data_IF_172287131351
#
_entry.id   IF_172287131351
#
_cell.length_a   1.000
_cell.length_b   1.000
_cell.length_c   1.000
_cell.angle_alpha   90.00
_cell.angle_beta   90.00
_cell.angle_gamma   90.00
#
_symmetry.space_group_name_H-M   'P 1'
#
loop_
_entity.id
_entity.type
_entity.pdbx_description
1 polymer ?
#
# COMPACT_ATOMS: atom_id res chain seq x y z
N UNK A 1 -21.97 -14.31 -12.41
CA UNK A 1 -23.22 -13.82 -11.52
C UNK A 1 -23.87 -12.73 -11.85
N UNK A 2 -25.31 -12.80 -11.70
CA UNK A 2 -26.47 -11.79 -12.53
C UNK A 2 -26.35 -10.68 -11.39
N UNK A 3 -26.27 -10.92 -10.32
CA UNK A 3 -26.41 -9.53 -9.35
C UNK A 3 -24.86 -9.10 -9.77
N UNK A 4 -24.11 -8.97 -9.42
CA UNK A 4 -22.92 -8.35 -9.98
C UNK A 4 -23.16 -7.74 -11.54
N UNK A 5 -23.55 -8.55 -13.05
CA UNK A 5 -23.65 -7.45 -13.95
C UNK A 5 -24.90 -6.55 -13.35
N UNK A 6 -25.73 -6.45 -12.96
CA UNK A 6 -26.95 -5.83 -12.55
C UNK A 6 -26.33 -4.71 -12.27
N UNK A 7 -25.35 -4.89 -11.36
CA UNK A 7 -24.92 -3.57 -10.18
C UNK A 7 -24.14 -2.97 -11.52
N UNK A 8 -23.01 -3.34 -11.55
CA UNK A 8 -21.93 -2.40 -12.33
C UNK A 8 -22.97 -2.46 -13.79
N UNK A 9 -23.61 -2.56 -13.99
CA UNK A 9 -25.00 -1.58 -15.37
C UNK A 9 -25.40 -0.53 -15.01
N UNK A 10 -25.87 -0.72 -13.85
CA UNK A 10 -26.47 0.32 -12.94
C UNK A 10 -25.67 1.57 -12.86
N UNK A 11 -24.12 1.02 -12.40
CA UNK A 11 -23.49 1.59 -11.55
C UNK A 11 -22.27 2.73 -13.17
N UNK A 12 -22.57 1.79 -14.77
CA UNK A 12 -21.44 2.05 -15.53
C UNK A 12 -22.97 3.33 -16.59
N UNK A 13 -24.39 2.88 -16.29
CA UNK A 13 -25.56 3.88 -16.66
C UNK A 13 -25.74 4.87 -16.18
N UNK A 14 -25.11 5.38 -14.42
CA UNK A 14 -25.16 6.71 -13.71
C UNK A 14 -23.97 7.20 -13.52
N UNK A 15 -22.84 7.17 -14.07
CA UNK A 15 -21.69 7.40 -13.72
C UNK A 15 -20.62 7.04 -14.59
N UNK A 16 -20.48 7.29 -16.34
CA UNK A 16 -20.18 6.54 -17.24
C UNK A 16 -18.82 7.24 -17.47
N UNK A 17 -18.52 8.54 -16.86
CA UNK A 17 -17.37 9.51 -16.55
C UNK A 17 -16.37 9.12 -15.47
N UNK A 18 -16.60 8.43 -14.58
CA UNK A 18 -15.83 7.55 -13.65
C UNK A 18 -15.11 6.45 -13.75
N UNK A 19 -14.11 6.66 -14.79
CA UNK A 19 -13.72 5.38 -15.59
C UNK A 19 -12.60 4.45 -14.69
N UNK A 20 -11.51 5.29 -13.71
CA UNK A 20 -10.94 4.29 -12.87
C UNK A 20 -11.77 3.74 -12.09
N UNK A 21 -12.98 3.95 -11.55
CA UNK A 21 -13.53 4.16 -10.30
C UNK A 21 -13.90 2.38 -10.74
N UNK A 22 -15.07 2.92 -12.20
CA UNK A 22 -15.56 1.75 -12.94
C UNK A 22 -14.61 0.15 -12.97
N UNK A 23 -13.49 0.52 -13.55
CA UNK A 23 -12.38 -0.58 -13.74
C UNK A 23 -12.49 -1.05 -12.63
N UNK A 24 -11.77 -0.23 -11.39
CA UNK A 24 -11.98 -1.11 -10.02
C UNK A 24 -13.28 -1.68 -9.65
N UNK A 25 -14.18 -1.40 -9.62
CA UNK A 25 -15.69 -1.66 -9.52
C UNK A 25 -15.89 -3.57 -10.28
N UNK A 26 -15.51 -3.52 -11.78
CA UNK A 26 -16.05 -3.98 -12.61
C UNK A 26 -14.75 -5.45 -11.92
N UNK A 27 -13.36 -5.19 -11.44
CA UNK A 27 -12.48 -5.84 -11.09
C UNK A 27 -12.44 -6.32 -9.73
N UNK A 28 -13.38 -6.06 -8.55
CA UNK A 28 -13.15 -6.30 -7.19
C UNK A 28 -14.90 -6.86 -7.15
N UNK A 29 -15.47 -6.28 -7.84
CA UNK A 29 -17.26 -7.29 -7.70
C UNK A 29 -16.85 -8.46 -8.76
N UNK A 30 -16.17 -8.77 -9.71
CA UNK A 30 -16.41 -10.11 -10.35
C UNK A 30 -15.36 -11.25 -9.65
N UNK A 31 -14.55 -10.78 -8.97
CA UNK A 31 -13.79 -11.51 -8.15
C UNK A 31 -14.41 -12.07 -6.88
N UNK A 32 -15.51 -11.52 -6.18
CA UNK A 32 -16.22 -11.57 -4.70
C UNK A 32 -17.74 -12.74 -5.92
N UNK A 33 -17.52 -13.38 -6.88
CA UNK A 33 -18.76 -13.91 -7.79
C UNK A 33 -19.01 -15.66 -6.81
N UNK A 34 -17.78 -16.24 -6.65
CA UNK A 34 -17.95 -17.11 -5.68
C UNK A 34 -18.72 -17.04 -4.37
N UNK A 35 -18.40 -16.33 -3.38
CA UNK A 35 -18.96 -15.45 -2.29
C UNK A 35 -20.39 -15.45 -2.09
N UNK A 36 -20.86 -14.67 -3.51
CA UNK A 36 -22.20 -14.20 -3.39
C UNK A 36 -23.18 -15.32 -4.09
N UNK A 37 -22.69 -16.53 -5.22
CA UNK A 37 -23.00 -17.60 -5.34
C UNK A 37 -23.30 -18.41 -4.57
N UNK A 38 -22.33 -18.26 -3.03
CA UNK A 38 -22.42 -19.75 -1.73
C UNK A 38 -24.04 -18.57 -0.90
N UNK A 39 -24.23 -17.47 -1.01
CA UNK A 39 -25.69 -16.83 0.05
C UNK A 39 -26.17 -16.07 -0.22
N UNK A 40 -27.41 -16.18 -0.88
CA UNK A 40 -28.84 -14.80 -1.27
C UNK A 40 -28.41 -13.70 -0.55
N UNK A 41 -28.15 -14.02 0.85
CA UNK A 41 -28.29 -13.06 2.08
C UNK A 41 -27.62 -11.50 0.76
N UNK A 42 -26.51 -11.59 0.68
CA UNK A 42 -25.88 -10.44 0.30
C UNK A 42 -26.69 -9.87 -0.61
N UNK A 43 -27.39 -10.43 -2.17
CA UNK A 43 -28.37 -9.64 -3.22
C UNK A 43 -29.28 -8.69 -2.02
N UNK A 44 -30.14 -9.84 -0.84
CA UNK A 44 -31.11 -9.50 -0.19
C UNK A 44 -31.11 -8.41 0.12
N UNK A 45 -29.89 -8.17 1.07
CA UNK A 45 -29.61 -6.98 2.02
C UNK A 45 -28.98 -5.65 1.32
N UNK A 46 -28.94 -5.77 -0.19
CA UNK A 46 -28.76 -4.76 -1.28
C UNK A 46 -26.87 -4.56 -0.82
N UNK A 47 -25.82 -5.95 -0.61
CA UNK A 47 -24.52 -5.05 0.02
C UNK A 47 -23.64 -4.61 -1.28
N UNK A 48 -23.77 -5.10 -2.76
CA UNK A 48 -23.10 -4.42 -3.69
C UNK A 48 -23.16 -3.09 -3.78
N UNK A 49 -24.90 -2.74 -3.80
CA UNK A 49 -25.13 -1.47 -4.12
C UNK A 49 -24.61 -0.22 -3.00
N UNK A 50 -24.44 -1.22 -1.48
CA UNK A 50 -24.36 -0.22 -0.63
C UNK A 50 -22.68 -0.17 -0.32
N UNK A 51 -21.59 -1.14 -1.31
CA UNK A 51 -20.60 -1.06 -1.62
C UNK A 51 -19.98 -0.15 -2.46
N UNK A 52 -20.82 -0.13 -3.67
CA UNK A 52 -20.02 0.89 -4.50
C UNK A 52 -20.72 1.94 -4.23
N UNK A 53 -21.63 2.41 -3.37
CA UNK A 53 -21.49 4.21 -3.32
C UNK A 53 -20.97 4.33 -1.98
N UNK A 54 -19.94 5.56 -1.62
CA UNK A 54 -19.50 6.19 -0.76
C UNK A 54 -20.63 6.76 0.00
N UNK A 55 -20.48 6.66 0.97
CA UNK A 55 -20.97 7.04 2.57
C UNK A 55 -20.99 8.68 2.30
N UNK A 56 -20.20 9.03 1.89
CA UNK A 56 -19.82 10.81 1.53
C UNK A 56 -18.83 10.95 0.89
N UNK A 57 -18.89 11.85 -0.24
CA UNK A 57 -17.90 12.64 -0.52
C UNK A 57 -17.79 14.20 -0.36
N UNK A 58 -17.16 14.71 -0.82
CA UNK A 58 -16.81 15.97 0.10
C UNK A 58 -16.02 16.41 -0.61
N UNK A 59 -16.05 17.47 -1.29
CA UNK A 59 -15.64 18.53 -2.44
C UNK A 59 -15.36 19.76 -1.97
N UNK A 60 -14.34 20.49 -1.89
CA UNK A 60 -13.78 21.87 -1.56
C UNK A 60 -12.81 22.32 -2.54
N UNK A 61 -12.92 24.17 -1.94
CA UNK A 61 -11.78 24.68 -2.28
C UNK A 61 -11.15 24.81 -1.57
N UNK A 62 -9.61 24.93 -1.95
CA UNK A 62 -8.13 25.00 -1.57
C UNK A 62 -7.54 26.28 -1.90
N UNK A 63 -8.01 27.79 -1.38
CA UNK A 63 -7.24 28.67 -1.93
C UNK A 63 -6.07 28.71 -1.04
N UNK A 64 -4.73 29.53 -1.83
CA UNK A 64 -3.28 29.57 -1.07
C UNK A 64 -2.40 30.50 -2.11
N UNK A 65 -1.83 30.83 -1.21
CA UNK A 65 -1.08 32.05 -1.78
C UNK A 65 0.46 31.46 -2.09
N UNK A 66 0.89 32.07 -3.67
CA UNK A 66 2.42 31.40 -3.47
C UNK A 66 3.75 32.46 -2.99
N UNK A 67 4.78 32.48 -3.20
CA UNK A 67 5.45 33.04 -2.67
C UNK A 67 6.13 34.67 -3.19
N UNK A 68 5.06 34.60 -4.13
CA UNK A 68 5.32 36.26 -5.42
C UNK A 68 3.40 37.03 -4.91
N UNK A 69 2.80 36.44 -4.18
CA UNK A 69 1.69 36.66 -3.64
C UNK A 69 0.14 36.19 -4.40
N UNK A 70 0.68 36.09 -5.34
CA UNK A 70 -0.56 35.24 -6.28
C UNK A 70 -1.23 34.02 -5.74
N UNK A 71 -3.00 34.38 -5.91
CA UNK A 71 -3.55 33.54 -5.02
C UNK A 71 -4.18 32.24 -6.26
N UNK A 72 -3.77 31.45 -5.58
CA UNK A 72 -4.00 30.18 -6.62
C UNK A 72 -5.83 29.39 -5.98
N UNK A 73 -5.94 28.33 -6.35
CA UNK A 73 -7.70 27.62 -6.59
C UNK A 73 -7.34 26.46 -6.69
N UNK A 74 -7.11 25.50 -5.81
CA UNK A 74 -6.87 23.52 -5.94
C UNK A 74 -8.23 23.23 -5.65
N UNK A 75 -8.83 22.42 -6.09
CA UNK A 75 -9.43 21.33 -5.42
C UNK A 75 -9.50 20.18 -4.61
N UNK A 76 -10.18 20.28 -3.12
CA UNK A 76 -9.76 19.20 -2.43
C UNK A 76 -10.69 17.91 -2.40
N UNK A 77 -10.55 16.92 -2.14
CA UNK A 77 -11.47 15.46 -2.14
C UNK A 77 -11.05 14.98 -0.90
N UNK A 78 -12.27 14.54 -0.46
CA UNK A 78 -12.39 13.58 0.85
C UNK A 78 -13.65 12.54 0.78
N UNK A 79 -13.20 11.36 0.56
CA UNK A 79 -14.35 10.10 -0.05
C UNK A 79 -13.98 9.06 1.34
N UNK A 80 -15.35 9.53 1.95
CA UNK A 80 -15.46 8.57 3.15
C UNK A 80 -16.69 7.30 2.57
N UNK A 81 -15.64 6.44 2.52
CA UNK A 81 -16.14 5.08 1.47
C UNK A 81 -17.34 4.20 2.44
N UNK A 82 -16.92 3.64 3.31
CA UNK A 82 -17.36 3.06 4.34
C UNK A 82 -17.00 2.68 5.53
N UNK A 83 -17.69 2.31 6.40
CA UNK A 83 -17.62 2.72 8.09
C UNK A 83 -17.65 1.77 8.52
N UNK A 84 -18.33 0.93 8.26
CA UNK A 84 -19.14 -0.61 8.85
C UNK A 84 -17.90 -0.98 9.57
N UNK A 85 -16.90 -1.24 9.51
CA UNK A 85 -15.89 -1.94 10.95
C UNK A 85 -14.91 -0.58 11.46
N UNK A 86 -15.11 0.60 11.10
CA UNK A 86 -14.49 1.46 12.01
C UNK A 86 -14.47 2.65 11.18
N UNK A 87 -13.64 3.70 11.67
CA UNK A 87 -13.57 4.92 11.45
C UNK A 87 -13.09 5.16 9.95
N UNK A 88 -13.11 5.71 9.00
CA UNK A 88 -12.62 5.60 7.65
C UNK A 88 -11.32 6.07 7.50
N UNK A 89 -10.74 4.90 6.96
CA UNK A 89 -9.22 5.35 6.89
C UNK A 89 -8.36 5.19 5.85
N UNK A 90 -7.38 6.01 5.54
CA UNK A 90 -6.91 6.35 4.17
C UNK A 90 -6.01 7.42 3.98
N UNK A 91 -5.09 7.35 2.94
CA UNK A 91 -4.31 8.18 2.34
C UNK A 91 -4.69 9.91 2.21
N UNK A 92 -4.19 10.36 1.84
CA UNK A 92 -4.05 11.48 0.99
C UNK A 92 -2.99 11.90 -0.35
N UNK A 93 -4.18 12.11 -1.57
CA UNK A 93 -2.77 12.22 -2.47
C UNK A 93 -2.51 13.61 -3.02
N UNK A 94 -1.94 14.35 -3.06
CA UNK A 94 -1.43 15.20 -3.64
C UNK A 94 -0.43 15.02 -4.86
N UNK A 95 -1.50 15.15 -5.91
CA UNK A 95 -1.06 15.45 -7.78
C UNK A 95 -1.69 15.89 -8.45
N UNK A 96 -1.50 16.13 -9.50
CA UNK A 96 -2.33 17.37 -10.47
C UNK A 96 -3.14 16.37 -11.21
N UNK A 97 -2.74 14.65 -11.12
CA UNK A 97 -3.73 13.56 -11.85
C UNK A 97 -4.45 13.77 -11.33
N UNK A 98 -4.94 14.44 -9.62
CA UNK A 98 -6.42 13.74 -9.09
C UNK A 98 -7.60 14.50 -9.44
N UNK A 99 -8.36 13.46 -9.51
CA UNK A 99 -9.55 14.04 -9.51
C UNK A 99 -10.62 13.06 -8.97
N UNK A 100 -12.02 13.14 -9.02
CA UNK A 100 -13.34 12.66 -8.71
C UNK A 100 -12.97 10.76 -8.53
N UNK A 101 -12.60 10.29 -9.79
CA UNK A 101 -12.50 9.34 -10.17
C UNK A 101 -12.19 8.38 -9.47
N UNK A 102 -10.39 9.27 -9.34
CA UNK A 102 -9.29 8.29 -8.99
C UNK A 102 -9.81 7.97 -7.46
N UNK A 103 -9.89 9.26 -6.51
CA UNK A 103 -9.58 9.09 -5.66
C UNK A 103 -11.12 7.76 -4.90
N UNK A 104 -12.36 8.21 -5.99
CA UNK A 104 -13.16 6.84 -5.78
C UNK A 104 -12.68 5.38 -5.41
N UNK A 105 -12.25 5.35 -6.84
CA UNK A 105 -10.96 4.23 -6.99
C UNK A 105 -10.35 3.92 -5.56
N UNK A 106 -9.17 4.96 -5.40
CA UNK A 106 -8.85 4.31 -4.54
C UNK A 106 -9.24 3.80 -3.00
N UNK A 107 -10.48 5.18 -2.64
CA UNK A 107 -11.44 5.02 -1.59
C UNK A 107 -12.16 3.50 -1.48
N UNK A 108 -12.34 2.93 -2.33
CA UNK A 108 -13.04 1.79 -2.83
C UNK A 108 -12.14 0.80 -2.47
N UNK A 109 -10.67 0.40 -3.00
CA UNK A 109 -9.85 -0.50 -2.86
C UNK A 109 -9.39 -0.73 -1.61
N UNK A 110 -9.71 0.35 -0.88
CA UNK A 110 -9.03 1.02 0.73
C UNK A 110 -9.96 -0.26 1.53
N UNK A 111 -11.17 -0.17 1.09
CA UNK A 111 -12.32 -0.85 1.69
C UNK A 111 -11.66 -2.29 2.25
N UNK A 112 -11.24 -2.87 1.20
CA UNK A 112 -10.94 -4.77 0.33
C UNK A 112 -9.39 -4.73 1.90
N UNK A 113 -8.64 -3.76 1.51
CA UNK A 113 -7.39 -3.75 1.83
C UNK A 113 -7.07 -3.50 4.27
N UNK A 114 -8.32 -2.57 3.88
CA UNK A 114 -8.57 -2.34 5.50
C UNK A 114 -9.33 -3.83 6.17
N UNK A 115 -9.88 -4.45 5.69
CA UNK A 115 -10.50 -5.09 5.62
C UNK A 115 -9.97 -6.32 6.27
N UNK A 116 -8.83 -7.10 5.48
CA UNK A 116 -8.23 -7.54 5.08
C UNK A 116 -7.42 -7.97 6.55
N UNK A 117 -6.81 -6.25 7.36
CA UNK A 117 -6.12 -6.15 8.55
C UNK A 117 -6.85 -7.08 9.76
N UNK A 118 -8.13 -6.94 9.34
CA UNK A 118 -9.32 -7.64 10.87
C UNK A 118 -9.35 -6.47 12.16
N UNK A 119 -8.65 -5.51 11.70
CA UNK A 119 -8.48 -4.18 12.46
C UNK A 119 -9.85 -2.98 12.33
N UNK A 120 -10.05 -2.31 13.67
CA UNK A 120 -11.30 -1.60 13.39
C UNK A 120 -11.34 -0.41 12.76
N UNK A 121 -10.94 -0.54 11.56
CA UNK A 121 -10.47 0.62 10.47
C UNK A 121 -11.68 0.18 9.08
N UNK A 122 -12.41 1.46 8.79
CA UNK A 122 -13.20 1.93 7.39
C UNK A 122 -12.28 1.93 6.12
N UNK A 123 -12.96 2.36 5.27
CA UNK A 123 -12.24 2.62 4.23
C UNK A 123 -12.46 4.35 3.80
N UNK A 124 -11.14 5.12 3.29
CA UNK A 124 -11.51 6.37 2.71
C UNK A 124 -10.43 6.73 2.28
N UNK A 125 -10.22 8.35 1.45
CA UNK A 125 -9.32 8.84 0.26
C UNK A 125 -9.86 9.88 0.19
N UNK A 126 -8.70 10.51 0.06
CA UNK A 126 -8.88 12.31 -0.09
C UNK A 126 -7.38 12.59 -1.08
N UNK A 127 -7.79 13.73 -1.57
CA UNK A 127 -6.42 14.59 -1.60
C UNK A 127 -6.79 15.54 -2.26
N UNK A 128 -5.60 16.04 -3.36
CA UNK A 128 -6.07 17.38 -3.94
C UNK A 128 -4.96 17.33 -5.25
N UNK A 129 -5.72 18.07 -6.54
CA UNK A 129 -4.74 18.17 -7.87
C UNK A 129 -3.62 18.65 -7.96
N UNK A 130 -2.94 19.73 -6.45
CA UNK A 130 -2.16 20.37 -6.09
C UNK A 130 -0.59 19.30 -6.38
N UNK A 131 0.05 20.14 -7.08
CA UNK A 131 1.18 19.58 -7.39
C UNK A 131 2.38 19.92 -6.41
N UNK A 132 3.19 19.72 -5.70
CA UNK A 132 4.20 19.76 -4.54
C UNK A 132 5.39 19.70 -5.45
N UNK A 133 5.47 19.24 -6.37
CA UNK A 133 6.86 19.61 -6.92
C UNK A 133 7.25 20.96 -7.52
N UNK A 134 8.23 21.45 -6.85
CA UNK A 134 8.65 22.65 -7.88
C UNK A 134 8.50 23.54 -6.37
N UNK A 135 7.59 23.37 -5.67
CA UNK A 135 7.22 24.61 -4.80
C UNK A 135 8.28 24.77 -3.42
N UNK A 136 7.89 25.58 -3.21
CA UNK A 136 8.56 25.82 -1.57
C UNK A 136 8.19 25.86 -0.53
N UNK A 137 8.92 25.30 0.68
CA UNK A 137 8.36 25.03 1.63
C UNK A 137 7.29 25.76 2.48
N UNK A 138 7.11 27.35 2.07
CA UNK A 138 6.01 27.66 2.98
C UNK A 138 4.78 27.91 1.70
N UNK A 139 5.16 27.60 0.79
CA UNK A 139 3.95 27.74 -0.55
C UNK A 139 3.08 25.73 0.07
N UNK A 140 4.21 25.08 0.35
CA UNK A 140 3.35 23.91 1.07
C UNK A 140 2.45 24.03 2.02
N UNK A 141 3.34 24.41 3.04
CA UNK A 141 2.83 24.77 3.98
C UNK A 141 1.30 25.67 4.16
N UNK A 142 1.88 26.69 3.51
CA UNK A 142 0.23 27.15 3.16
C UNK A 142 -1.15 26.63 2.90
N UNK A 143 -0.59 25.54 1.48
CA UNK A 143 -1.61 24.82 1.03
C UNK A 143 -1.88 24.05 1.78
N UNK A 144 -1.21 23.11 2.61
CA UNK A 144 -1.83 22.42 3.65
C UNK A 144 -2.78 23.10 4.87
N UNK A 145 -1.92 24.13 5.13
CA UNK A 145 -3.30 24.79 6.18
C UNK A 145 -4.26 25.18 5.67
N UNK A 146 -4.67 25.42 4.25
CA UNK A 146 -6.18 25.64 3.88
C UNK A 146 -6.51 24.38 3.20
N UNK A 147 -5.87 23.18 3.00
CA UNK A 147 -6.50 22.00 2.86
C UNK A 147 -7.17 21.80 4.30
N UNK A 148 -6.34 22.14 5.36
CA UNK A 148 -6.72 21.31 6.48
C UNK A 148 -8.23 22.26 6.85
N UNK A 149 -8.07 23.60 7.15
CA UNK A 149 -9.44 24.41 7.56
C UNK A 149 -10.55 23.81 6.86
N UNK A 150 -10.42 23.44 5.34
CA UNK A 150 -11.86 23.02 4.84
C UNK A 150 -12.14 21.71 5.40
N UNK A 151 -10.44 20.90 5.79
CA UNK A 151 -10.98 19.53 5.61
C UNK A 151 -11.75 19.32 7.34
N UNK A 152 -11.18 19.97 8.55
CA UNK A 152 -11.27 19.95 9.65
C UNK A 152 -12.32 19.25 10.35
N UNK A 153 -13.70 19.67 9.64
CA UNK A 153 -14.79 19.36 10.23
C UNK A 153 -15.84 18.04 9.94
N UNK A 154 -14.59 17.22 9.31
CA UNK A 154 -15.60 16.05 8.68
C UNK A 154 -14.57 15.02 9.19
N UNK A 155 -13.09 15.29 10.04
CA UNK A 155 -12.40 14.13 10.06
C UNK A 155 -12.33 13.99 11.73
N UNK A 156 -11.42 13.33 12.22
CA UNK A 156 -11.72 13.01 13.80
C UNK A 156 -11.02 11.92 14.03
N UNK A 157 -10.21 11.41 15.29
CA UNK A 157 -9.83 10.57 15.62
C UNK A 157 -11.17 9.08 15.97
N UNK A 158 -12.45 9.39 15.72
CA UNK A 158 -13.21 8.24 15.73
C UNK A 158 -14.40 8.11 14.70
N UNK A 159 -13.75 9.20 13.87
CA UNK A 159 -14.38 9.50 12.61
C UNK A 159 -14.18 9.06 10.99
N UNK A 160 -12.68 9.66 10.50
CA UNK A 160 -11.87 9.62 9.48
C UNK A 160 -10.44 9.66 10.01
N UNK A 161 -9.64 9.16 10.03
CA UNK A 161 -8.44 9.52 10.42
C UNK A 161 -7.48 9.64 8.96
N UNK A 162 -7.25 10.40 8.30
CA UNK A 162 -6.39 10.40 6.47
C UNK A 162 -5.11 10.23 7.61
N UNK A 163 -4.12 9.70 6.39
CA UNK A 163 -2.25 9.29 6.25
C UNK A 163 -1.44 9.94 5.11
N UNK A 164 -1.03 9.70 4.98
CA UNK A 164 -0.21 9.93 3.54
C UNK A 164 -0.25 8.84 2.20
N UNK A 165 -0.14 9.69 0.94
CA UNK A 165 0.00 8.99 0.15
C UNK A 165 1.38 9.84 -0.98
N UNK A 166 0.95 9.28 -2.10
CA UNK A 166 1.89 10.43 -3.18
C UNK A 166 1.48 11.74 -2.72
N UNK A 167 2.95 12.47 -2.90
CA UNK A 167 2.96 13.80 -2.57
C UNK A 167 2.99 14.56 -1.15
N UNK A 168 2.19 13.50 -0.28
CA UNK A 168 2.26 13.21 1.24
C UNK A 168 2.99 12.65 2.34
N UNK A 169 4.04 13.83 2.55
CA UNK A 169 4.79 12.45 3.39
C UNK A 169 4.38 13.19 4.76
N UNK A 170 5.81 13.12 5.55
CA UNK A 170 5.33 13.31 6.67
C UNK A 170 5.68 15.01 7.34
N UNK A 171 6.19 15.74 6.61
CA UNK A 171 5.93 16.81 6.48
C UNK A 171 4.57 17.88 6.23
N UNK A 172 4.07 17.27 5.34
CA UNK A 172 2.74 18.03 4.93
C UNK A 172 1.55 17.08 6.30
N UNK A 173 1.89 15.73 6.56
CA UNK A 173 0.96 15.59 7.80
C UNK A 173 1.54 16.22 8.76
N UNK A 174 2.58 17.14 9.28
CA UNK A 174 2.91 17.55 10.61
C UNK A 174 2.10 19.10 10.19
N UNK A 175 2.24 20.03 9.16
CA UNK A 175 1.53 20.98 8.43
C UNK A 175 -0.09 20.92 8.51
N UNK A 176 -0.54 19.88 8.38
CA UNK A 176 -1.82 19.65 8.27
C UNK A 176 -2.52 19.38 10.20
N UNK A 177 -1.52 18.32 10.81
CA UNK A 177 -1.52 18.10 12.06
C UNK A 177 -1.74 19.56 12.96
N UNK A 178 -0.67 20.60 12.78
CA UNK A 178 -0.49 21.89 13.07
C UNK A 178 -1.55 22.28 13.19
N UNK A 179 -1.99 22.80 12.05
CA UNK A 179 -3.42 23.41 11.22
C UNK A 179 -4.70 22.55 12.78
N UNK A 180 -5.10 21.60 12.01
CA UNK A 180 -6.00 21.00 12.98
C UNK A 180 -5.95 21.39 14.24
N UNK A 181 -4.91 20.95 15.10
CA UNK A 181 -4.90 21.24 16.62
C UNK A 181 -4.78 23.01 16.79
N UNK A 182 -4.51 23.93 15.94
CA UNK A 182 -4.52 25.27 15.74
C UNK A 182 -6.31 25.87 15.88
N UNK A 183 -6.91 24.82 14.93
CA UNK A 183 -8.66 25.24 14.84
C UNK A 183 -9.66 24.86 15.81
N UNK A 184 -9.37 23.62 15.91
CA UNK A 184 -10.04 23.03 17.31
C UNK A 184 -9.03 23.07 18.36
N UNK A 185 -8.12 23.49 19.01
CA UNK A 185 -8.12 23.62 20.18
C UNK A 185 -7.22 22.27 21.03
N UNK A 186 -7.28 21.01 20.07
CA UNK A 186 -7.04 19.84 20.79
C UNK A 186 -6.36 19.32 20.24
N UNK A 187 -5.17 18.23 21.10
CA UNK A 187 -4.59 17.41 20.73
C UNK A 187 -4.72 16.00 21.21
N UNK A 188 -5.37 15.50 19.64
CA UNK A 188 -5.90 13.92 19.68
C UNK A 188 -5.58 13.44 18.28
N UNK A 189 -5.65 12.19 18.17
CA UNK A 189 -5.17 11.21 16.98
C UNK A 189 -5.58 11.11 15.79
N UNK A 190 -5.80 12.11 15.08
CA UNK A 190 -6.35 12.62 13.84
C UNK A 190 -5.41 12.22 13.09
N UNK A 191 -4.73 12.28 12.98
CA UNK A 191 -3.52 12.20 11.21
C UNK A 191 -2.90 10.99 11.77
N UNK A 192 -2.18 10.04 10.44
CA UNK A 192 -0.91 8.87 10.77
C UNK A 192 -0.33 9.17 9.89
N UNK A 193 1.02 8.83 10.17
CA UNK A 193 2.70 9.26 9.68
C UNK A 193 2.87 10.52 10.00
N UNK A 194 2.37 10.49 11.12
CA UNK A 194 2.99 11.98 12.45
C UNK A 194 4.15 11.96 12.43
N UNK A 195 5.35 12.76 12.68
CA UNK A 195 6.52 12.52 13.87
C UNK A 195 6.55 12.10 15.22
N UNK A 196 7.62 11.42 15.41
CA UNK A 196 7.48 10.86 16.83
C UNK A 196 7.18 11.87 17.84
N UNK A 197 7.51 12.99 17.62
CA UNK A 197 7.35 14.11 19.03
C UNK A 197 5.59 14.57 19.23
N UNK A 198 5.15 14.34 18.15
CA UNK A 198 3.57 14.42 18.09
C UNK A 198 2.69 13.44 18.17
N UNK A 199 3.52 12.01 18.52
CA UNK A 199 2.15 11.20 18.48
C UNK A 199 2.05 10.23 16.91
N UNK A 200 3.49 9.62 16.29
CA UNK A 200 4.20 9.49 15.66
C UNK A 200 4.23 7.72 16.20
N UNK A 201 4.57 6.55 15.59
CA UNK A 201 4.67 5.29 15.72
C UNK A 201 6.03 5.04 14.80
N UNK A 202 7.03 4.35 15.72
CA UNK A 202 7.80 3.66 15.54
C UNK A 202 7.56 2.78 14.16
N UNK A 203 8.23 2.34 13.74
CA UNK A 203 8.15 1.10 12.66
C UNK A 203 7.35 1.05 11.81
N UNK A 204 7.25 2.74 11.36
CA UNK A 204 6.16 2.90 10.06
C UNK A 204 7.18 2.68 8.79
N UNK A 205 8.33 3.55 9.11
CA UNK A 205 8.95 3.33 8.00
C UNK A 205 9.61 1.72 7.29
N UNK A 206 9.61 0.89 8.24
CA UNK A 206 9.88 -0.16 8.26
C UNK A 206 8.66 -1.36 7.47
N UNK A 207 7.42 -0.61 8.00
CA UNK A 207 6.26 -1.43 7.87
C UNK A 207 5.58 -2.47 6.83
N UNK A 208 5.78 -1.69 5.85
CA UNK A 208 5.35 -2.45 4.22
C UNK A 208 6.36 -3.62 4.02
N UNK A 209 7.44 -2.99 3.70
CA UNK A 209 8.65 -4.04 4.00
C UNK A 209 8.57 -5.01 4.73
N UNK A 210 8.49 -5.01 5.91
CA UNK A 210 8.71 -6.19 6.98
C UNK A 210 7.35 -6.77 7.14
N UNK A 211 6.03 -6.03 6.89
CA UNK A 211 4.68 -6.67 6.69
C UNK A 211 4.86 -7.70 5.52
N UNK A 212 5.33 -7.59 4.52
CA UNK A 212 5.62 -8.34 3.18
C UNK A 212 6.04 -9.68 3.90
N UNK A 213 7.02 -8.97 4.04
CA UNK A 213 7.95 -10.64 4.62
C UNK A 213 7.48 -11.66 5.59
N UNK A 214 7.31 -10.78 6.59
CA UNK A 214 6.20 -11.46 7.48
C UNK A 214 5.08 -12.47 6.90
N UNK A 215 4.43 -12.04 6.24
CA UNK A 215 3.20 -12.55 5.08
C UNK A 215 3.73 -14.02 4.30
N UNK A 216 4.60 -13.52 3.89
CA UNK A 216 5.19 -14.41 3.13
C UNK A 216 5.81 -15.61 3.33
N UNK A 217 6.85 -15.41 4.89
CA UNK A 217 7.05 -16.54 5.65
C UNK A 217 6.12 -17.89 6.26
N UNK A 218 4.77 -16.48 6.45
CA UNK A 218 3.52 -17.56 7.19
C UNK A 218 2.97 -17.96 6.02
N UNK A 219 2.96 -17.60 4.79
CA UNK A 219 2.42 -18.57 3.70
C UNK A 219 3.28 -19.94 3.31
N UNK A 220 5.09 -19.69 3.30
CA UNK A 220 5.88 -20.51 3.04
C UNK A 220 5.31 -21.56 4.50
N UNK A 221 5.58 -21.41 5.97
CA UNK A 221 5.43 -21.85 6.91
C UNK A 221 4.43 -23.28 6.26
N UNK A 222 3.05 -22.36 6.51
CA UNK A 222 2.03 -23.51 5.85
C UNK A 222 1.92 -24.51 5.16
N UNK A 223 3.31 -23.85 3.93
CA UNK A 223 3.74 -25.07 3.14
C UNK A 223 5.06 -26.08 3.17
N UNK A 224 5.33 -26.18 4.56
CA UNK A 224 6.47 -26.97 5.40
C UNK A 224 7.37 -26.23 4.22
N UNK A 225 7.79 -25.19 4.56
CA UNK A 225 8.93 -24.40 3.87
C UNK A 225 9.12 -22.77 4.97
N UNK A 226 10.50 -22.39 4.48
CA UNK A 226 10.62 -20.87 5.36
C UNK A 226 11.31 -19.67 4.36
N UNK A 227 11.82 -18.83 4.43
CA UNK A 227 12.70 -17.98 4.28
C UNK A 227 13.54 -18.24 4.17
N UNK A 228 14.00 -19.33 5.27
CA UNK A 228 15.58 -19.55 5.95
C UNK A 228 16.50 -20.19 4.85
N UNK A 229 17.62 -19.79 4.17
CA UNK A 229 18.85 -20.68 3.48
C UNK A 229 18.03 -20.34 2.06
N UNK A 230 16.78 -19.56 1.60
CA UNK A 230 16.13 -19.05 0.53
C UNK A 230 17.14 -17.89 -0.06
N UNK A 231 17.34 -17.98 -1.70
CA UNK A 231 17.83 -17.28 -2.35
C UNK A 231 16.25 -16.47 -3.08
N UNK A 232 16.56 -15.02 -2.77
CA UNK A 232 15.29 -14.54 -2.75
C UNK A 232 15.95 -12.53 -3.69
N UNK A 233 14.95 -12.86 -4.85
CA UNK A 233 15.40 -11.42 -5.94
C UNK A 233 14.40 -10.84 -5.46
N UNK A 234 14.41 -8.92 -5.13
CA UNK A 234 14.07 -7.89 -4.68
C UNK A 234 13.90 -6.81 -5.93
N UNK A 235 12.78 -6.71 -6.45
CA UNK A 235 13.10 -5.29 -7.49
C UNK A 235 12.74 -4.28 -6.72
N UNK A 236 13.07 -2.64 -7.11
CA UNK A 236 13.16 -1.68 -6.46
C UNK A 236 14.54 -1.66 -5.60
N UNK A 237 14.50 -0.44 -5.16
CA UNK A 237 15.38 -0.07 -4.20
C UNK A 237 14.80 1.20 -3.11
N UNK A 238 13.55 1.72 -3.20
CA UNK A 238 13.30 2.42 -2.74
C UNK A 238 12.65 1.84 -1.49
N UNK A 239 11.99 2.54 0.20
CA UNK A 239 11.69 2.13 1.12
C UNK A 239 10.93 1.01 1.49
N UNK A 240 9.99 0.17 0.64
CA UNK A 240 9.57 -0.79 0.78
C UNK A 240 10.59 -2.16 0.44
N UNK A 241 11.28 -2.07 -0.93
CA UNK A 241 12.27 -3.03 -1.25
C UNK A 241 13.56 -2.63 -0.13
N UNK A 242 14.10 -1.88 0.05
CA UNK A 242 15.32 -1.67 1.18
C UNK A 242 14.71 -2.94 2.65
N UNK A 243 13.67 -1.95 3.07
CA UNK A 243 13.13 -3.19 4.45
C UNK A 243 12.91 -4.43 4.08
N UNK A 244 12.07 -4.92 2.82
CA UNK A 244 12.12 -5.94 2.91
C UNK A 244 13.26 -6.88 2.77
N UNK A 245 14.00 -6.82 1.67
CA UNK A 245 15.79 -6.88 2.01
C UNK A 245 15.86 -7.37 3.69
N UNK A 246 16.17 -6.03 4.06
CA UNK A 246 16.61 -6.11 5.85
C UNK A 246 15.86 -7.04 6.44
N UNK A 247 14.52 -7.00 6.54
CA UNK A 247 13.51 -8.15 7.52
C UNK A 247 13.88 -9.83 6.22
N UNK A 248 13.98 -9.79 5.34
CA UNK A 248 14.41 -11.49 4.88
C UNK A 248 15.94 -12.02 5.04
N UNK A 249 16.83 -10.77 5.25
CA UNK A 249 17.81 -11.53 5.82
C UNK A 249 17.83 -11.76 7.35
N UNK A 250 17.30 -10.72 7.95
CA UNK A 250 17.34 -11.06 9.53
C UNK A 250 16.45 -12.61 10.06
N UNK A 251 15.77 -13.20 8.54
CA UNK A 251 14.57 -14.69 8.54
C UNK A 251 16.16 -15.35 8.19
N UNK A 252 17.09 -15.16 7.62
CA UNK A 252 17.61 -15.93 7.51
C UNK A 252 17.83 -16.29 5.59
N UNK A 253 17.17 -15.34 5.56
CA UNK A 253 17.08 -15.23 4.00
C UNK A 253 18.26 -14.80 2.90
N UNK A 254 18.84 -15.22 1.40
CA UNK A 254 19.32 -14.03 0.91
C UNK A 254 19.01 -13.66 -0.28
N UNK A 255 19.27 -12.28 -0.11
CA UNK A 255 18.82 -11.27 -1.07
C UNK A 255 19.98 -11.26 -2.38
N UNK A 256 19.62 -11.42 -3.15
CA UNK A 256 21.03 -11.71 -4.07
C UNK A 256 20.69 -10.01 -5.21
N UNK A 257 19.68 -9.41 -5.37
CA UNK A 257 19.00 -8.43 -6.21
C UNK A 257 18.71 -7.28 -5.34
N UNK A 258 18.79 -5.79 -5.92
CA UNK A 258 18.00 -4.28 -6.05
C UNK A 258 18.37 -3.72 -7.09
N UNK A 259 17.18 -3.04 -7.45
CA UNK A 259 16.95 -2.37 -8.80
C UNK A 259 16.46 -0.86 -8.49
N UNK A 260 16.64 -0.19 -9.49
CA UNK A 260 15.84 0.56 -10.06
C UNK A 260 15.95 1.53 -11.27
N UNK A 261 15.12 2.37 -11.69
CA UNK A 261 15.35 2.34 -12.99
C UNK A 261 15.94 2.54 -14.24
N UNK A 262 17.40 2.53 -13.80
CA UNK A 262 18.71 2.40 -15.12
C UNK A 262 18.91 1.00 -14.96
N UNK A 263 18.43 -0.07 -14.24
CA UNK A 263 19.10 -1.23 -13.82
C UNK A 263 18.81 -1.85 -12.55
N UNK A 264 19.52 -3.11 -12.41
CA UNK A 264 19.62 -3.68 -11.53
C UNK A 264 21.04 -4.59 -11.05
N UNK A 265 21.37 -4.26 -9.72
CA UNK A 265 23.00 -4.94 -9.32
C UNK A 265 22.11 -6.25 -8.64
N UNK A 266 23.38 -7.11 -9.53
CA UNK A 266 23.21 -8.89 -8.45
C UNK A 266 24.22 -9.26 -7.86
N UNK A 267 24.26 -9.00 -6.25
CA UNK A 267 25.70 -9.42 -5.46
C UNK A 267 25.19 -10.99 -5.29
N UNK A 268 26.23 -11.99 -5.59
CA UNK A 268 26.53 -13.58 -5.55
C UNK A 268 26.68 -13.82 -3.55
N UNK A 269 26.94 -12.35 -2.82
CA UNK A 269 27.55 -12.75 -1.66
C UNK A 269 26.24 -12.07 -0.51
N UNK A 270 24.65 -11.64 -1.56
CA UNK A 270 24.34 -10.92 -0.67
C UNK A 270 24.27 -9.46 -0.86
N UNK A 271 23.02 -9.22 -0.90
CA UNK A 271 22.56 -7.44 -0.77
C UNK A 271 22.96 -7.26 0.51
N UNK A 272 24.26 -6.17 0.79
CA UNK A 272 24.48 -5.65 1.94
C UNK A 272 23.67 -4.26 2.30
N UNK A 273 22.70 -4.47 2.88
CA UNK A 273 21.42 -3.26 3.18
C UNK A 273 21.83 -1.95 3.76
N UNK A 274 23.10 -1.87 4.77
CA UNK A 274 23.99 -0.85 5.17
C UNK A 274 24.53 -0.12 3.92
N UNK A 275 25.20 -0.92 2.48
CA UNK A 275 25.63 -0.05 1.93
C UNK A 275 24.28 0.34 0.42
N UNK A 276 23.23 -0.49 0.93
CA UNK A 276 22.40 0.14 0.04
C UNK A 276 21.60 1.25 0.68
N UNK A 277 21.11 1.06 2.16
CA UNK A 277 21.22 2.60 2.50
C UNK A 277 21.88 3.57 2.08
N UNK A 278 23.34 3.67 2.31
CA UNK A 278 23.80 5.10 2.15
C UNK A 278 23.71 5.29 0.82
N UNK A 279 23.86 4.51 0.01
CA UNK A 279 23.50 4.63 -1.52
C UNK A 279 22.06 5.40 -1.82
N UNK A 280 21.05 4.58 -0.99
CA UNK A 280 20.05 5.43 -1.48
C UNK A 280 18.87 6.71 -0.29
N UNK A 281 19.29 6.39 0.59
CA UNK A 281 18.41 7.16 1.69
C UNK A 281 19.76 8.34 1.88
N UNK A 282 20.72 8.29 1.85
CA UNK A 282 22.00 9.29 2.22
C UNK A 282 22.00 9.82 1.32
N UNK A 283 23.04 8.83 0.18
CA UNK A 283 23.62 9.81 -1.38
C UNK A 283 22.55 10.31 -2.27
N UNK A 284 21.35 9.58 -2.15
CA UNK A 284 19.92 9.75 -3.18
C UNK A 284 20.68 9.37 -4.75
N UNK A 285 21.76 8.28 -4.84
CA UNK A 285 22.39 7.94 -5.42
C UNK A 285 22.01 6.61 -6.59
N UNK A 286 22.08 6.63 -7.98
CA UNK A 286 21.71 5.32 -8.48
C UNK A 286 22.27 3.92 -7.86
N UNK A 287 22.02 2.99 -7.79
CA UNK A 287 21.58 1.67 -7.84
C UNK A 287 23.35 1.16 -8.11
N UNK A 288 23.49 1.68 -9.19
CA UNK A 288 25.06 1.30 -10.35
C UNK A 288 26.15 1.96 -9.52
N UNK A 289 26.06 2.78 -7.91
CA UNK A 289 27.09 2.64 -7.17
C UNK A 289 26.90 1.93 -6.35
N UNK A 290 26.14 1.12 -6.09
CA UNK A 290 26.81 -0.39 -5.20
C UNK A 290 28.09 -1.36 -5.53
N UNK A 291 28.33 -1.14 -6.77
CA UNK A 291 29.12 -1.98 -7.47
C UNK A 291 30.37 -1.01 -7.03
N UNK A 292 30.96 -0.43 -6.85
CA UNK A 292 31.92 0.50 -6.19
C UNK A 292 32.12 0.52 -4.71
N UNK A 293 31.16 -0.06 -3.76
CA UNK A 293 31.39 -0.59 -2.57
C UNK A 293 31.78 -2.03 -2.74
N UNK A 294 30.98 -2.66 -3.38
CA UNK A 294 31.16 -4.50 -3.78
C UNK A 294 31.27 -4.94 -5.05
N UNK A 295 32.82 -5.46 -4.64
CA UNK A 295 33.30 -5.65 -6.26
C UNK A 295 32.69 -6.77 -6.64
N UNK A 296 32.19 -7.69 -5.63
CA UNK A 296 31.51 -8.73 -6.41
C UNK A 296 30.45 -8.91 -7.08
N UNK A 297 29.91 -7.82 -6.61
CA UNK A 297 28.61 -7.77 -7.57
C UNK A 297 28.64 -7.21 -9.08
N UNK A 298 27.74 -7.26 -9.72
CA UNK A 298 27.50 -6.84 -11.05
C UNK A 298 26.19 -5.91 -11.08
N UNK A 299 26.62 -4.98 -11.81
CA UNK A 299 25.50 -4.14 -12.33
C UNK A 299 24.94 -4.51 -14.02
N UNK A 300 23.53 -4.69 -13.94
CA UNK A 300 22.59 -5.04 -15.41
C UNK A 300 22.01 -3.70 -16.09
N UNK A 301 22.67 -2.97 -16.99
CA UNK A 301 22.23 -1.56 -17.43
C UNK A 301 20.83 -2.07 -17.85
N UNK A 302 19.30 -1.37 -17.86
CA UNK A 302 18.25 -1.60 -18.82
C UNK A 302 17.82 -3.33 -18.33
N UNK A 303 18.42 -3.88 -17.01
CA UNK A 303 17.67 -5.08 -17.46
C UNK A 303 16.48 -5.67 -16.17
N UNK A 304 15.81 -6.23 -15.76
CA UNK A 304 15.14 -6.93 -15.28
C UNK A 304 15.29 -7.74 -13.98
N UNK A 305 15.30 -7.24 -12.72
CA UNK A 305 15.96 -9.14 -12.23
C UNK A 305 15.07 -10.29 -12.37
N UNK A 306 14.56 -10.21 -13.28
CA UNK A 306 13.83 -11.63 -13.22
C UNK A 306 14.15 -12.65 -13.70
N UNK A 307 15.36 -12.53 -14.57
CA UNK A 307 15.94 -13.69 -14.76
C UNK A 307 17.20 -14.02 -14.04
N UNK A 308 17.01 -13.69 -12.78
CA UNK A 308 17.88 -14.34 -11.67
C UNK A 308 17.35 -15.64 -11.11
N UNK A 309 18.17 -16.65 -11.10
CA UNK A 309 17.87 -18.02 -10.76
C UNK A 309 17.21 -17.87 -8.97
N UNK A 310 16.19 -17.87 -8.46
CA UNK A 310 15.81 -17.43 -7.30
C UNK A 310 14.57 -18.62 -6.58
N UNK A 311 14.28 -18.96 -5.40
CA UNK A 311 13.55 -19.47 -4.49
C UNK A 311 12.37 -18.56 -4.75
N UNK A 312 12.24 -17.48 -4.28
CA UNK A 312 11.42 -16.52 -3.69
C UNK A 312 12.14 -14.94 -4.72
N UNK A 313 10.54 -14.51 -5.15
CA UNK A 313 10.64 -13.14 -5.68
C UNK A 313 9.70 -12.00 -4.79
N UNK A 314 9.90 -10.57 -4.94
CA UNK A 314 9.58 -9.87 -3.79
C UNK A 314 9.39 -8.76 -4.76
N UNK A 315 8.70 -8.30 -5.77
CA UNK A 315 7.99 -7.26 -6.97
C UNK A 315 7.82 -5.81 -5.85
N UNK A 316 9.03 -5.22 -5.55
CA UNK A 316 8.72 -3.97 -4.58
C UNK A 316 8.90 -2.69 -5.26
N UNK A 317 8.89 -2.34 -6.68
CA UNK A 317 9.57 -1.39 -7.44
C UNK A 317 7.95 -0.74 -7.56
N UNK A 318 7.51 -0.82 -8.68
CA UNK A 318 6.87 -0.60 -9.55
C UNK A 318 5.14 -1.17 -10.08
N UNK A 319 4.07 -0.66 -10.70
CA UNK A 319 3.24 -1.23 -11.05
C UNK A 319 3.26 -1.77 -12.17
N UNK A 320 2.68 -2.69 -12.66
CA UNK A 320 3.29 -3.62 -13.70
C UNK A 320 4.61 -3.95 -14.38
N UNK A 321 5.67 -3.99 -13.49
CA UNK A 321 6.76 -4.34 -14.12
C UNK A 321 7.13 -6.05 -13.95
N UNK A 322 6.30 -6.88 -14.16
CA UNK A 322 6.65 -8.49 -13.80
C UNK A 322 5.32 -8.41 -14.60
N UNK A 323 5.77 -9.20 -16.19
CA UNK A 323 4.87 -9.49 -17.11
C UNK A 323 4.89 -11.24 -16.97
N UNK A 324 3.77 -11.90 -18.29
CA UNK A 324 3.73 -13.06 -18.66
C UNK A 324 5.20 -13.82 -18.32
N UNK A 325 6.35 -13.40 -19.29
CA UNK A 325 7.39 -13.83 -19.88
C UNK A 325 8.35 -13.91 -18.62
N UNK A 326 8.43 -12.95 -17.52
CA UNK A 326 9.03 -12.85 -16.93
C UNK A 326 8.83 -13.56 -15.26
N UNK A 327 7.11 -13.92 -15.57
CA UNK A 327 6.59 -14.85 -14.54
C UNK A 327 7.00 -16.39 -15.45
N UNK A 328 6.89 -16.69 -16.40
CA UNK A 328 7.67 -18.05 -17.43
C UNK A 328 9.25 -17.92 -16.74
N UNK A 329 10.28 -17.09 -16.85
CA UNK A 329 11.12 -17.09 -17.15
C UNK A 329 11.58 -17.68 -14.98
N UNK A 330 10.47 -17.05 -14.22
CA UNK A 330 10.85 -16.78 -12.65
C UNK A 330 10.46 -18.63 -12.62
N UNK A 331 9.63 -19.13 -12.83
CA UNK A 331 9.34 -20.27 -12.77
C UNK A 331 10.10 -21.34 -13.49
N UNK A 332 10.66 -20.93 -14.47
CA UNK A 332 11.72 -21.87 -14.85
C UNK A 332 12.44 -21.92 -14.04
N UNK A 333 13.61 -20.67 -14.09
CA UNK A 333 14.79 -20.97 -12.75
C UNK A 333 14.36 -21.59 -11.33
N UNK A 334 12.94 -22.09 -11.08
CA UNK A 334 12.84 -22.58 -9.63
C UNK A 334 12.78 -21.70 -8.79
N UNK A 335 11.61 -20.61 -9.05
CA UNK A 335 10.61 -19.76 -7.58
C UNK A 335 9.46 -20.38 -7.17
N UNK A 336 9.54 -20.51 -6.11
CA UNK A 336 8.08 -21.63 -5.68
C UNK A 336 7.22 -20.76 -4.75
N UNK A 337 7.61 -19.28 -4.89
CA UNK A 337 6.54 -17.77 -4.02
C UNK A 337 6.89 -16.75 -4.54
N UNK A 338 5.97 -15.77 -4.34
CA UNK A 338 6.07 -14.37 -4.74
C UNK A 338 4.89 -13.56 -4.55
N UNK A 339 5.85 -12.90 -3.65
CA UNK A 339 5.06 -12.20 -2.51
C UNK A 339 4.72 -10.51 -3.46
N UNK A 340 3.80 -9.76 -3.31
CA UNK A 340 3.30 -8.27 -3.82
C UNK A 340 4.37 -7.11 -2.87
N UNK A 341 5.27 -6.69 -2.72
CA UNK A 341 5.58 -5.58 -1.89
C UNK A 341 4.77 -4.20 -2.48
N UNK A 342 4.94 -3.70 -4.01
CA UNK A 342 4.60 -2.74 -4.71
C UNK A 342 3.02 -3.02 -5.16
N UNK A 343 2.18 -1.69 -5.15
CA UNK A 343 0.92 -1.74 -5.91
C UNK A 343 0.98 -2.55 -7.28
N UNK A 344 0.15 -3.76 -7.09
CA UNK A 344 0.15 -4.56 -9.24
C UNK A 344 1.25 -4.57 -9.46
N UNK A 345 2.25 -5.16 -9.16
CA UNK A 345 3.54 -5.20 -9.85
C UNK A 345 3.68 -6.58 -10.93
N UNK A 346 2.77 -7.35 -10.65
CA UNK A 346 2.52 -8.18 -11.60
C UNK A 346 1.35 -7.63 -12.73
N UNK A 347 1.54 -8.26 -13.55
CA UNK A 347 0.67 -8.04 -14.57
C UNK A 347 -0.68 -9.21 -14.64
N UNK A 348 -2.15 -8.98 -15.16
CA UNK A 348 -2.98 -10.11 -14.93
C UNK A 348 -2.56 -11.29 -15.65
N UNK A 349 -2.06 -11.71 -16.77
CA UNK A 349 -1.45 -12.26 -17.00
C UNK A 349 -0.54 -13.09 -16.57
N UNK A 350 0.47 -12.18 -16.11
CA UNK A 350 1.74 -12.75 -15.12
C UNK A 350 1.23 -13.56 -13.79
N UNK A 351 -0.03 -12.73 -13.16
CA UNK A 351 -0.42 -13.95 -11.73
C UNK A 351 -1.48 -14.84 -12.44
N UNK A 352 -2.09 -15.29 -13.70
CA UNK A 352 -2.39 -16.61 -14.20
C UNK A 352 -1.84 -17.44 -14.69
N UNK A 353 -0.20 -17.37 -15.00
CA UNK A 353 0.83 -18.00 -15.30
C UNK A 353 1.02 -18.47 -13.80
N UNK A 354 1.62 -17.71 -12.58
CA UNK A 354 2.02 -18.53 -11.47
C UNK A 354 0.72 -19.04 -11.12
N UNK A 355 -0.58 -18.88 -10.98
CA UNK A 355 -1.40 -19.59 -10.13
C UNK A 355 -1.93 -20.69 -11.01
N UNK A 356 -1.80 -20.94 -12.40
CA UNK A 356 -1.36 -22.31 -13.34
C UNK A 356 -0.35 -23.03 -13.32
N UNK A 357 0.93 -22.30 -12.81
CA UNK A 357 1.79 -23.24 -12.35
C UNK A 357 1.80 -23.66 -10.82
N UNK A 358 0.69 -23.30 -9.76
CA UNK A 358 1.34 -23.79 -8.61
C UNK A 358 1.86 -22.93 -8.09
N UNK A 359 2.18 -21.71 -7.81
CA UNK A 359 3.25 -20.85 -7.08
C UNK A 359 2.91 -20.44 -6.14
N UNK A 360 3.40 -20.56 -4.71
CA UNK A 360 2.47 -19.38 -4.07
C UNK A 360 2.89 -18.03 -4.29
N UNK A 361 1.25 -17.17 -4.21
CA UNK A 361 1.35 -15.87 -4.90
C UNK A 361 0.74 -14.90 -3.65
N UNK A 362 1.20 -14.31 -2.84
CA UNK A 362 0.73 -13.33 -2.13
C UNK A 362 0.37 -12.06 -2.88
N UNK A 363 -0.83 -11.88 -3.26
CA UNK A 363 -1.45 -10.40 -3.87
C UNK A 363 -0.93 -9.56 -2.86
N UNK A 364 -0.96 -8.11 -3.74
CA UNK A 364 -0.10 -6.49 -3.02
C UNK A 364 -1.21 -6.18 -2.15
N UNK A 365 -2.58 -6.75 -2.09
CA UNK A 365 -3.55 -6.00 -1.30
C UNK A 365 -3.28 -6.47 0.29
N UNK A 366 -3.21 -7.93 0.52
CA UNK A 366 -2.87 -8.59 1.40
C UNK A 366 -1.38 -8.10 1.61
N UNK A 367 -0.41 -8.46 0.88
CA UNK A 367 1.05 -8.50 1.33
C UNK A 367 1.54 -7.03 2.01
N UNK A 368 1.34 -5.89 0.98
CA UNK A 368 2.17 -4.70 1.74
C UNK A 368 0.89 -4.31 2.28
N UNK A 369 0.25 -4.87 2.73
CA UNK A 369 -1.07 -3.76 4.03
C UNK A 369 -0.18 -3.44 5.58
N UNK A 370 1.19 -3.96 5.23
CA UNK A 370 1.90 -3.57 6.53
C UNK A 370 1.80 -2.21 6.90
N UNK A 371 1.67 -1.15 5.99
CA UNK A 371 1.76 0.18 6.17
C UNK A 371 0.30 0.25 6.66
N UNK A 372 -1.01 0.57 6.31
CA UNK A 372 -1.93 0.73 6.91
C UNK A 372 -2.34 -0.41 8.49
N UNK A 373 -2.01 -1.30 8.59
CA UNK A 373 -1.84 -1.98 9.98
C UNK A 373 -0.83 -1.49 11.38
N UNK A 374 0.69 -0.72 10.29
CA UNK A 374 1.07 0.33 11.31
C UNK A 374 0.80 1.35 12.04
N UNK A 375 -0.16 2.39 10.91
CA UNK A 375 -1.16 3.10 10.91
C UNK A 375 -2.20 2.97 11.61
N UNK A 376 -2.84 1.80 12.00
CA UNK A 376 -4.31 1.74 13.09
C UNK A 376 -3.05 1.07 14.10
N UNK A 377 -2.01 0.64 14.66
CA UNK A 377 -1.32 0.68 15.14
C UNK A 377 -1.06 2.02 16.08
N UNK A 378 -0.36 3.05 15.54
CA UNK A 378 -0.27 4.63 16.08
C UNK A 378 -1.83 5.18 16.27
N UNK A 379 -2.50 4.84 15.67
CA UNK A 379 -4.00 5.32 16.14
C UNK A 379 -4.21 4.54 17.61
N UNK A 380 -4.20 3.01 18.08
CA UNK A 380 -4.01 2.53 18.73
C UNK A 380 -3.41 3.19 19.91
N UNK A 381 -1.89 3.57 20.17
CA UNK A 381 -1.08 4.35 20.52
C UNK A 381 -1.51 5.84 21.20
N UNK A 382 -2.16 6.33 20.05
CA UNK A 382 -2.36 7.69 20.35
C UNK A 382 -4.07 7.83 21.27
N UNK A 383 -4.79 6.76 20.68
CA UNK A 383 -6.00 6.41 22.07
C UNK A 383 -5.57 6.57 23.18
N UNK A 384 -4.92 5.35 23.77
CA UNK A 384 -4.20 5.26 24.81
C UNK A 384 -3.35 6.53 25.51
N UNK A 385 -2.72 7.36 24.75
CA UNK A 385 -1.90 8.37 24.74
C UNK A 385 -0.24 7.95 25.22
N UNK A 386 0.16 6.58 24.37
CA UNK A 386 1.65 5.94 25.29
C UNK A 386 2.08 6.07 23.79
N UNK A 387 3.35 5.60 23.87
CA UNK A 387 4.81 5.44 22.78
C UNK A 387 4.81 4.26 22.94
N UNK A 388 4.78 2.81 21.90
CA UNK A 388 5.62 1.71 22.04
C UNK A 388 7.16 1.76 21.46
N UNK A 389 7.66 1.05 22.12
CA UNK A 389 8.75 0.44 21.52
C UNK A 389 8.78 -0.23 20.40
N UNK A 390 9.99 0.04 19.28
CA UNK A 390 10.23 -0.31 18.07
C UNK A 390 9.42 -1.77 18.32
N UNK A 391 10.07 -2.89 18.91
CA UNK A 391 9.77 -4.25 19.30
C UNK A 391 8.43 -4.93 19.44
N UNK A 392 7.87 -3.79 20.45
CA UNK A 392 6.16 -3.79 20.70
C UNK A 392 5.55 -3.89 19.01
N UNK A 393 5.61 -2.90 18.30
CA UNK A 393 5.13 -2.49 17.20
C UNK A 393 5.64 -3.38 15.89
N UNK A 394 6.46 -3.99 16.37
CA UNK A 394 6.98 -4.86 15.09
C UNK A 394 6.55 -6.13 15.40
N UNK A 395 6.05 -6.66 16.86
CA UNK A 395 5.61 -7.97 17.07
C UNK A 395 4.27 -7.67 16.85
N UNK A 396 3.44 -6.49 17.12
CA UNK A 396 2.25 -6.60 16.97
C UNK A 396 1.62 -6.65 15.08
N UNK A 397 2.77 -6.07 14.62
CA UNK A 397 2.78 -6.38 12.81
C UNK A 397 2.96 -7.02 12.48
N UNK A 398 4.08 -8.05 12.81
CA UNK A 398 4.03 -9.64 12.56
C UNK A 398 2.42 -10.45 12.80
N UNK A 399 2.11 -10.52 13.95
CA UNK A 399 0.45 -10.74 14.75
C UNK A 399 -0.23 -10.37 13.18
N UNK A 400 -0.32 -9.47 13.02
CA UNK A 400 -1.12 -8.91 12.59
C UNK A 400 -1.20 -9.48 10.74
N UNK A 401 -0.16 -9.46 9.86
CA UNK A 401 0.05 -10.20 8.83
C UNK A 401 0.23 -11.59 8.85
N UNK A 402 0.05 -12.05 10.25
CA UNK A 402 0.26 -13.96 10.12
C UNK A 402 -1.36 -13.60 9.81
N UNK A 403 -2.20 -12.95 10.67
CA UNK A 403 -3.68 -12.91 10.35
C UNK A 403 -4.16 -12.94 9.54
N UNK A 404 -3.83 -11.63 8.55
CA UNK A 404 -4.03 -11.54 7.32
C UNK A 404 -3.88 -12.90 6.16
N UNK A 405 -3.09 -13.68 6.04
CA UNK A 405 -2.22 -14.50 5.45
C UNK A 405 -3.62 -15.74 5.85
N UNK A 406 -3.54 -15.98 6.96
CA UNK A 406 -4.88 -17.08 7.59
C UNK A 406 -6.17 -16.42 7.19
N UNK A 407 -6.85 -15.41 7.60
CA UNK A 407 -8.25 -15.16 6.75
C UNK A 407 -7.74 -15.06 5.37
N UNK A 408 -7.03 -14.69 4.70
CA UNK A 408 -6.85 -15.14 3.28
C UNK A 408 -7.40 -16.93 2.74
N UNK A 409 -6.20 -17.87 3.51
CA UNK A 409 -6.14 -19.19 3.53
C UNK A 409 -7.29 -19.98 4.05
N UNK A 410 -8.28 -19.28 4.78
CA UNK A 410 -9.51 -20.01 4.90
C UNK A 410 -10.75 -19.66 4.19
N UNK A 411 -10.62 -17.96 3.67
CA UNK A 411 -11.66 -17.88 2.88
C UNK A 411 -11.67 -18.75 1.19
N UNK A 412 -10.22 -18.65 0.90
CA UNK A 412 -9.68 -19.53 -0.09
C UNK A 412 -9.96 -21.01 -0.12
N UNK A 413 -10.17 -21.34 1.12
CA UNK A 413 -10.12 -23.17 1.47
C UNK A 413 -11.84 -23.19 1.26
N UNK A 414 -12.63 -22.40 2.33
CA UNK A 414 -14.27 -22.10 2.49
C UNK A 414 -15.05 -22.45 1.05
N UNK A 415 -14.26 -21.11 0.05
CA UNK A 415 -14.98 -20.96 -1.20
C UNK A 415 -14.31 -22.03 -2.18
N UNK A 416 -13.49 -23.02 -1.95
CA UNK A 416 -12.84 -23.85 -2.99
C UNK A 416 -11.78 -23.40 -3.90
N UNK A 417 -11.27 -22.43 -3.47
CA UNK A 417 -9.87 -21.84 -4.27
C UNK A 417 -8.91 -21.97 -3.31
N UNK A 418 -8.19 -23.24 -2.80
CA UNK A 418 -7.22 -23.84 -1.98
C UNK A 418 -6.12 -23.32 -2.66
N UNK A 419 -5.42 -22.47 -2.02
CA UNK A 419 -4.14 -21.70 -2.49
C UNK A 419 -4.00 -20.60 -3.62
N UNK A 420 -5.36 -19.86 -3.66
CA UNK A 420 -5.69 -18.78 -4.87
C UNK A 420 -5.91 -17.62 -3.75
N UNK A 421 -4.74 -16.89 -3.72
CA UNK A 421 -5.28 -15.62 -2.79
C UNK A 421 -5.59 -14.54 -3.09
N UNK A 422 -5.60 -14.63 -4.83
CA UNK A 422 -6.18 -13.41 -6.00
C UNK A 422 -7.63 -12.98 -5.85
#
# INVERSE_FOLDING_TARGET
NKYVQKVLGELKAKQPWEKEFLQAAEEVLSSLTAVLDADPVYEQNKILERMVVPERVILFQVPWADDKGEIHVNQGYRVQFNSAIGPYKGGLRFHPSVNMSIIKFLGFEQIFKNSLTGLPIGGGKGGSDFNPKGKSEMEIMRFCQSFMTALYRVIGPNTDVPAGDIGVGGREIGYMFGQYKRITGQYEGVLTGKGLSFGGSLARTEATGYGLVYLVEEMLKNHANSIEGKTIVVSGSGNVATYAIEKALSLGGKVVTASDSSGFVYDPDGIDVETLKQIKEVRRARISEYIKERPNATFYEGKKVWGVPCDIALPCATQNELGAEDAKELIKNGCIAVGEGANMPSTTEATEVFLQNKILFAPGKAANAGGVATSALEMSQNSARVSWPFEKVDHQLNNIMINIYHNMANAAKEYGHEDNFV
#
